data_IF_856546135430
#
_entry.id   IF_856546135430
#
_cell.length_a   1.000
_cell.length_b   1.000
_cell.length_c   1.000
_cell.angle_alpha   90.00
_cell.angle_beta   90.00
_cell.angle_gamma   90.00
#
_symmetry.space_group_name_H-M   'P 1'
#
loop_
_entity.id
_entity.type
_entity.pdbx_description
1 polymer ?
#
# COMPACT_ATOMS: atom_id res chain seq x y z
N UNK A 1 23.55 16.29 -15.54
CA UNK A 1 23.00 15.80 -14.16
C UNK A 1 21.93 15.09 -14.78
N UNK A 2 21.30 13.74 -14.08
CA UNK A 2 20.13 12.94 -13.79
C UNK A 2 19.85 13.09 -12.72
N UNK A 3 18.54 13.50 -12.83
CA UNK A 3 17.57 13.48 -11.40
C UNK A 3 16.77 12.54 -11.30
N UNK A 4 16.13 11.70 -10.49
CA UNK A 4 15.01 10.74 -10.16
C UNK A 4 13.57 11.80 -9.20
N UNK A 5 12.96 11.71 -9.64
CA UNK A 5 11.78 12.14 -9.09
C UNK A 5 10.76 11.33 -8.93
N UNK A 6 10.77 10.62 -7.50
CA UNK A 6 9.52 9.87 -7.16
C UNK A 6 9.26 10.32 -5.95
N UNK A 7 8.19 10.67 -5.29
CA UNK A 7 7.35 11.27 -4.85
C UNK A 7 5.90 10.65 -4.69
N UNK A 8 5.52 10.05 -3.52
CA UNK A 8 4.27 9.56 -2.95
C UNK A 8 2.68 10.57 -3.26
N UNK A 9 2.37 10.13 -3.23
CA UNK A 9 0.77 10.87 -3.32
C UNK A 9 0.61 11.84 -1.96
N UNK A 10 0.19 12.98 -2.29
CA UNK A 10 -0.19 13.94 -1.18
C UNK A 10 -1.84 13.95 -1.19
N UNK A 11 -1.82 13.04 -0.04
CA UNK A 11 -3.47 12.16 0.08
C UNK A 11 -4.11 13.53 0.08
N UNK A 12 -5.72 13.26 -0.57
CA UNK A 12 -6.78 14.44 -1.33
C UNK A 12 -6.32 15.43 -1.93
N UNK A 13 -5.02 15.81 -2.31
CA UNK A 13 -4.49 16.74 -2.81
C UNK A 13 -3.69 16.81 -4.34
N UNK A 14 -3.03 15.56 -4.29
CA UNK A 14 -2.23 15.00 -5.91
C UNK A 14 -1.87 13.87 -5.75
N UNK A 15 -2.08 13.40 -7.00
CA UNK A 15 -1.38 11.74 -7.19
C UNK A 15 -0.06 12.01 -7.33
N UNK A 16 1.09 10.73 -7.30
CA UNK A 16 2.23 10.66 -7.37
C UNK A 16 2.76 11.03 -8.49
N UNK A 17 1.84 11.11 -9.75
CA UNK A 17 2.27 11.32 -10.87
C UNK A 17 2.25 12.81 -11.06
N UNK A 18 1.35 13.63 -10.12
CA UNK A 18 0.94 14.65 -10.66
C UNK A 18 1.88 15.58 -9.93
N UNK A 19 2.54 15.01 -8.36
CA UNK A 19 3.55 15.57 -7.83
C UNK A 19 4.71 15.41 -8.63
N UNK A 20 5.33 14.41 -9.23
CA UNK A 20 6.19 14.18 -10.18
C UNK A 20 6.06 14.91 -11.10
N UNK A 21 5.26 15.33 -12.01
CA UNK A 21 5.47 16.50 -13.03
C UNK A 21 5.74 17.59 -12.24
N UNK A 22 5.41 18.02 -11.40
CA UNK A 22 5.53 19.11 -10.76
C UNK A 22 6.86 19.47 -10.70
N UNK A 23 6.77 18.86 -9.86
CA UNK A 23 8.54 18.73 -9.73
C UNK A 23 9.48 18.74 -10.80
N UNK A 24 9.08 17.26 -11.52
CA UNK A 24 10.23 17.42 -13.16
C UNK A 24 10.14 18.93 -13.79
N UNK A 25 8.62 19.97 -13.85
CA UNK A 25 8.77 20.76 -14.35
C UNK A 25 9.30 22.11 -14.20
N UNK A 26 9.81 22.06 -12.67
CA UNK A 26 10.36 23.06 -11.90
C UNK A 26 11.61 22.72 -11.90
N UNK A 27 12.34 21.80 -11.96
CA UNK A 27 13.78 21.07 -12.70
C UNK A 27 13.99 21.31 -14.00
N UNK A 28 13.07 21.34 -15.22
CA UNK A 28 13.55 21.54 -16.38
C UNK A 28 13.52 23.11 -16.40
N UNK A 29 12.85 23.99 -15.80
CA UNK A 29 12.89 25.45 -15.89
C UNK A 29 14.37 25.83 -15.35
N UNK A 30 14.68 25.06 -14.09
CA UNK A 30 16.25 25.63 -13.58
C UNK A 30 17.10 25.12 -14.07
N UNK A 31 17.16 24.22 -14.86
CA UNK A 31 17.74 23.28 -15.75
C UNK A 31 17.82 22.40 -16.97
N UNK A 32 17.79 23.56 -17.76
CA UNK A 32 16.75 22.78 -18.78
C UNK A 32 17.90 21.68 -19.83
N UNK A 33 19.06 21.49 -19.34
CA UNK A 33 19.82 19.87 -20.18
C UNK A 33 20.10 19.17 -19.06
N UNK A 34 19.42 19.16 -18.06
CA UNK A 34 19.17 18.06 -16.90
C UNK A 34 18.14 16.58 -17.40
N UNK A 35 18.36 15.64 -17.78
CA UNK A 35 17.84 14.55 -17.32
C UNK A 35 17.04 14.34 -16.36
N UNK A 36 15.42 13.98 -16.80
CA UNK A 36 14.70 14.04 -15.33
C UNK A 36 13.73 12.83 -15.72
N UNK A 37 14.07 11.97 -14.60
CA UNK A 37 13.25 10.31 -14.75
C UNK A 37 12.65 10.31 -13.42
N UNK A 38 10.81 10.55 -13.91
CA UNK A 38 9.44 10.49 -12.91
C UNK A 38 9.19 9.07 -13.01
N UNK A 39 9.31 8.71 -11.70
CA UNK A 39 9.20 7.34 -11.17
C UNK A 39 7.84 7.31 -10.12
N UNK A 40 6.94 7.55 -10.72
CA UNK A 40 5.32 7.04 -10.22
C UNK A 40 5.21 6.08 -9.14
N UNK A 41 4.97 6.02 -7.97
CA UNK A 41 5.14 5.07 -6.43
C UNK A 41 3.97 5.47 -5.37
N UNK A 42 3.88 3.74 -4.93
CA UNK A 42 3.13 4.13 -3.73
C UNK A 42 3.17 3.11 -2.83
N UNK A 43 2.95 3.10 -1.54
CA UNK A 43 3.11 2.28 -0.23
C UNK A 43 2.25 1.05 -0.25
N UNK A 44 1.74 0.42 -0.98
CA UNK A 44 0.85 -0.58 -0.99
C UNK A 44 -0.70 -0.12 -0.37
N UNK A 45 -1.23 0.97 -1.08
CA UNK A 45 -2.30 1.95 -0.71
C UNK A 45 -2.87 2.38 -1.48
N UNK A 46 -3.37 2.87 -2.10
CA UNK A 46 -4.57 4.07 -3.07
C UNK A 46 -3.35 4.30 -4.20
N UNK A 47 -3.70 3.97 -5.83
CA UNK A 47 -2.68 4.15 -6.53
C UNK A 47 -1.66 3.06 -6.60
N UNK A 48 -1.46 2.06 -6.15
CA UNK A 48 -0.28 1.09 -6.17
C UNK A 48 -0.66 -0.07 -7.10
N UNK A 49 -1.44 -0.46 -7.79
CA UNK A 49 -1.98 -0.79 -8.92
C UNK A 49 -1.30 0.05 -9.97
N UNK A 50 -2.04 0.94 -10.18
CA UNK A 50 -1.32 2.00 -11.24
C UNK A 50 0.10 1.94 -11.52
N UNK A 51 0.76 2.31 -10.36
CA UNK A 51 1.92 2.20 -9.92
C UNK A 51 3.39 1.15 -10.91
N UNK A 52 2.49 -0.15 -10.33
CA UNK A 52 3.01 -1.61 -10.89
C UNK A 52 2.57 -1.41 -12.14
N UNK A 53 1.51 -0.95 -12.87
CA UNK A 53 1.03 -0.73 -14.43
C UNK A 53 1.57 0.00 -15.04
N UNK A 54 2.14 1.54 -14.60
CA UNK A 54 3.46 2.55 -15.19
C UNK A 54 4.34 1.96 -15.11
N UNK A 55 4.75 0.94 -14.52
CA UNK A 55 6.12 0.54 -14.23
C UNK A 55 6.75 -0.71 -15.76
N UNK A 56 5.14 -1.66 -15.45
CA UNK A 56 6.02 -3.02 -15.76
C UNK A 56 4.96 -3.15 -17.42
N UNK A 57 3.74 -2.20 -17.30
CA UNK A 57 2.89 -2.40 -18.53
C UNK A 57 1.87 -4.20 -17.41
N UNK A 58 1.41 -4.47 -18.64
CA UNK A 58 0.44 -5.50 -18.60
C UNK A 58 -0.97 -5.11 -18.76
N UNK A 59 -1.59 -6.03 -18.57
CA UNK A 59 -3.61 -5.47 -18.66
C UNK A 59 -4.04 -5.66 -17.43
N UNK A 60 -5.10 -4.69 -17.33
CA UNK A 60 -5.58 -4.36 -16.13
C UNK A 60 -7.13 -5.18 -16.30
N UNK A 61 -7.34 -6.07 -15.77
CA UNK A 61 -8.59 -7.19 -16.05
C UNK A 61 -9.14 -7.24 -14.81
N UNK A 62 -10.93 -6.12 -15.14
CA UNK A 62 -11.82 -5.91 -14.92
C UNK A 62 -12.19 -7.04 -14.38
N UNK A 63 -13.28 -7.18 -13.03
CA UNK A 63 -13.63 -8.50 -12.49
C UNK A 63 -15.19 -7.72 -11.98
N UNK A 64 -16.01 -8.47 -12.24
CA UNK A 64 -17.58 -8.15 -11.16
C UNK A 64 -17.55 -9.17 -9.92
N UNK A 65 -17.05 -8.68 -8.70
CA UNK A 65 -16.85 -8.98 -7.51
C UNK A 65 -18.10 -8.35 -6.80
N UNK A 66 -18.14 -8.53 -5.60
CA UNK A 66 -18.93 -7.96 -3.90
C UNK A 66 -17.75 -7.17 -3.43
N UNK A 67 -18.87 -5.90 -3.14
CA UNK A 67 -18.14 -4.53 -2.52
C UNK A 67 -17.90 -5.16 -0.42
N UNK A 68 -17.47 -4.88 -0.13
CA UNK A 68 -17.64 -4.75 1.88
C UNK A 68 -19.24 -5.27 2.47
N UNK A 69 -20.43 -4.47 1.65
CA UNK A 69 -21.50 -5.10 2.16
C UNK A 69 -22.21 -5.89 1.08
N UNK A 70 -21.53 -6.74 0.33
CA UNK A 70 -22.15 -7.80 -0.92
C UNK A 70 -22.80 -6.89 -1.81
N UNK A 71 -22.15 -5.82 -2.23
CA UNK A 71 -23.04 -5.39 -3.51
C UNK A 71 -22.33 -5.65 -4.26
N UNK A 72 -22.78 -5.66 -5.61
CA UNK A 72 -21.97 -5.95 -6.86
C UNK A 72 -21.06 -4.46 -7.01
N UNK A 73 -19.98 -5.01 -7.19
CA UNK A 73 -18.80 -3.94 -7.88
C UNK A 73 -18.34 -4.08 -8.71
N UNK A 74 -17.31 -3.24 -9.94
CA UNK A 74 -16.34 -3.56 -10.65
C UNK A 74 -15.04 -3.34 -10.44
N UNK A 75 -13.78 -4.54 -9.70
CA UNK A 75 -12.93 -4.31 -9.26
C UNK A 75 -11.84 -4.57 -10.52
N UNK A 76 -10.44 -4.12 -10.38
CA UNK A 76 -9.27 -4.38 -11.09
C UNK A 76 -8.25 -4.74 -10.46
N UNK A 77 -7.51 -5.31 -11.42
CA UNK A 77 -5.98 -6.34 -11.10
C UNK A 77 -5.74 -5.96 -12.28
N UNK A 78 -4.32 -6.18 -11.63
CA UNK A 78 -3.10 -6.47 -13.10
C UNK A 78 -2.37 -7.66 -12.96
N UNK A 79 -2.76 -7.83 -14.54
CA UNK A 79 -2.42 -9.21 -15.05
C UNK A 79 -1.26 -8.82 -16.27
N UNK A 80 0.13 -9.79 -15.56
CA UNK A 80 1.43 -9.41 -16.15
C UNK A 80 2.27 -10.71 -16.27
N UNK A 81 2.08 -11.80 -17.24
CA UNK A 81 2.17 -13.36 -17.71
C UNK A 81 1.61 -13.63 -16.98
N UNK A 82 2.40 -14.91 -15.95
CA UNK A 82 1.37 -15.67 -14.61
C UNK A 82 1.24 -15.08 -13.66
N UNK A 83 2.20 -13.17 -13.01
CA UNK A 83 1.57 -12.80 -11.95
C UNK A 83 0.04 -11.92 -11.92
N UNK A 84 -0.39 -12.06 -10.93
CA UNK A 84 -1.44 -11.18 -10.61
C UNK A 84 -0.87 -10.08 -9.60
N UNK A 85 -1.24 -8.97 -9.79
CA UNK A 85 -1.14 -7.92 -8.52
C UNK A 85 -2.39 -7.36 -7.98
N UNK A 86 -2.85 -7.53 -7.29
CA UNK A 86 -4.15 -7.09 -6.70
C UNK A 86 -4.07 -5.87 -5.44
N UNK A 87 -4.89 -5.02 -5.18
CA UNK A 87 -4.78 -4.08 -4.36
C UNK A 87 -6.19 -4.15 -4.10
N UNK A 88 -5.90 -4.93 -2.49
CA UNK A 88 -7.26 -5.56 -2.17
C UNK A 88 -8.59 -4.06 -1.90
N UNK A 89 -8.03 -3.23 -1.53
CA UNK A 89 -9.21 -1.98 -1.20
C UNK A 89 -9.64 -1.52 -2.56
N UNK A 90 -9.79 -1.98 -3.89
CA UNK A 90 -10.79 -1.56 -5.05
C UNK A 90 -11.40 -2.89 -4.76
N UNK A 91 -11.42 -4.22 -3.92
CA UNK A 91 -13.05 -4.90 -3.74
C UNK A 91 -13.04 -4.53 -2.33
N UNK A 92 -12.49 -4.91 -1.36
CA UNK A 92 -12.43 -4.29 0.31
C UNK A 92 -12.40 -3.32 0.94
N UNK A 93 -12.11 -2.14 0.33
CA UNK A 93 -11.45 -0.78 1.26
C UNK A 93 -12.73 0.14 1.44
N UNK A 94 -11.91 0.85 2.34
CA UNK A 94 -13.08 1.91 3.08
C UNK A 94 -13.27 3.27 1.92
N UNK A 95 -12.66 3.16 0.80
CA UNK A 95 -13.34 4.18 -0.04
C UNK A 95 -14.73 3.60 -0.95
N UNK A 96 -15.19 2.14 -0.83
CA UNK A 96 -16.20 1.80 -1.35
C UNK A 96 -17.44 2.10 -0.37
N UNK A 97 -16.87 2.43 1.10
CA UNK A 97 -18.36 2.62 1.94
C UNK A 97 -18.51 4.43 2.23
N UNK A 98 -19.64 5.09 2.46
CA UNK A 98 -19.93 6.37 3.06
C UNK A 98 -19.13 6.18 4.42
N UNK A 99 -18.69 7.30 5.28
CA UNK A 99 -18.47 7.31 7.04
C UNK A 99 -19.76 6.43 7.56
N UNK A 100 -21.24 6.79 7.03
CA UNK A 100 -22.21 5.83 7.89
C UNK A 100 -22.32 4.73 7.53
N UNK A 101 -22.02 4.07 6.20
CA UNK A 101 -21.68 2.52 6.29
C UNK A 101 -20.69 1.88 6.77
N UNK A 102 -19.42 2.61 7.50
CA UNK A 102 -18.29 2.02 8.02
C UNK A 102 -18.78 0.94 9.96
N UNK A 103 -19.11 -0.12 8.88
CA UNK A 103 -19.24 -1.21 9.91
C UNK A 103 -18.38 -2.43 10.05
N UNK A 104 -17.00 -2.25 10.98
CA UNK A 104 -16.07 -3.71 10.64
C UNK A 104 -16.71 -5.23 11.17
N UNK A 105 -17.91 -4.76 11.87
CA UNK A 105 -18.56 -6.23 12.30
C UNK A 105 -19.47 -7.07 10.83
N UNK A 106 -20.08 -6.32 10.20
CA UNK A 106 -20.61 -6.82 9.33
C UNK A 106 -19.77 -6.70 7.73
N UNK A 107 -18.51 -6.02 7.70
CA UNK A 107 -17.81 -5.85 5.86
C UNK A 107 -16.92 -6.86 6.41
N UNK A 108 -17.21 -7.39 4.64
CA UNK A 108 -16.37 -8.79 4.53
C UNK A 108 -15.09 -8.25 3.42
N UNK A 109 -14.02 -9.60 3.59
CA UNK A 109 -13.41 -9.54 2.69
C UNK A 109 -13.19 -10.46 1.59
N UNK A 110 -14.77 -10.95 0.72
CA UNK A 110 -15.13 -11.68 0.27
C UNK A 110 -15.18 -11.11 -1.35
N UNK A 111 -15.06 -10.25 -1.59
CA UNK A 111 -14.35 -9.81 -2.76
C UNK A 111 -12.91 -9.53 -2.99
N UNK A 112 -11.88 -9.47 -2.03
CA UNK A 112 -10.88 -9.58 -2.38
C UNK A 112 -11.17 -11.05 -2.86
N UNK A 113 -11.28 -12.26 -2.53
CA UNK A 113 -11.08 -13.69 -2.45
C UNK A 113 -11.59 -13.74 -4.00
N UNK A 114 -12.58 -13.53 -4.25
CA UNK A 114 -13.14 -13.56 -5.66
C UNK A 114 -11.89 -12.65 -6.82
N UNK A 115 -11.46 -11.63 -6.13
CA UNK A 115 -10.65 -11.83 -7.16
C UNK A 115 -8.91 -12.46 -7.37
N UNK A 116 -8.51 -12.98 -6.14
CA UNK A 116 -7.73 -14.02 -6.41
C UNK A 116 -8.51 -15.30 -6.97
N UNK A 117 -9.83 -15.68 -6.67
CA UNK A 117 -10.40 -16.92 -7.98
C UNK A 117 -9.99 -16.20 -8.50
N UNK A 118 -10.44 -15.15 -9.57
CA UNK A 118 -10.20 -14.66 -11.15
C UNK A 118 -8.79 -14.74 -11.85
N UNK A 119 -7.79 -14.61 -10.55
CA UNK A 119 -6.47 -14.76 -11.12
C UNK A 119 -5.84 -16.32 -11.38
N UNK A 120 -6.59 -16.82 -10.49
CA UNK A 120 -5.99 -18.53 -10.38
C UNK A 120 -6.68 -18.72 -11.41
N UNK A 121 -8.06 -18.45 -12.02
CA UNK A 121 -8.54 -19.43 -13.48
C UNK A 121 -7.68 -18.90 -14.24
N UNK A 122 -7.18 -17.81 -14.53
CA UNK A 122 -6.33 -17.18 -15.73
C UNK A 122 -5.10 -17.50 -15.39
N UNK A 123 -5.02 -18.44 -14.88
CA UNK A 123 -3.63 -19.18 -14.89
C UNK A 123 -2.48 -18.35 -14.23
N UNK A 124 -2.61 -17.40 -13.48
CA UNK A 124 -1.77 -16.40 -12.96
C UNK A 124 -1.41 -17.44 -11.44
N UNK A 125 0.16 -17.94 -10.93
CA UNK A 125 1.04 -18.54 -10.14
C UNK A 125 1.76 -17.52 -9.01
N UNK A 126 1.27 -16.07 -9.34
CA UNK A 126 2.17 -15.57 -8.83
C UNK A 126 1.02 -14.64 -8.16
N UNK A 127 0.74 -14.44 -6.81
CA UNK A 127 -0.31 -13.62 -6.22
C UNK A 127 0.49 -12.53 -5.73
N UNK A 128 0.63 -10.97 -5.82
CA UNK A 128 0.78 -9.90 -5.18
C UNK A 128 -0.61 -9.16 -4.66
N UNK A 129 -0.47 -9.38 -3.30
CA UNK A 129 -1.47 -8.63 -3.12
C UNK A 129 -1.34 -7.06 -1.95
N UNK A 130 -1.15 -5.97 -2.27
CA UNK A 130 -1.32 -4.78 -1.36
C UNK A 130 -2.64 -4.47 -0.15
N UNK A 131 -2.18 -4.85 0.57
CA UNK A 131 -3.27 -5.11 2.04
C UNK A 131 -3.49 -3.45 2.76
N UNK A 132 -3.22 -2.26 1.82
CA UNK A 132 -3.71 -1.11 2.56
C UNK A 132 -5.34 -0.63 2.14
N UNK A 133 -5.53 0.51 2.75
CA UNK A 133 -6.98 0.66 2.77
C UNK A 133 -8.33 -0.16 2.74
N UNK A 134 -8.33 -0.90 3.78
CA UNK A 134 -9.15 -1.70 4.43
C UNK A 134 -10.36 -1.60 4.56
N UNK A 135 -11.61 -1.56 4.63
CA UNK A 135 -12.87 -1.84 5.42
C UNK A 135 -13.34 -2.53 6.37
N UNK A 136 -12.11 -3.72 6.51
CA UNK A 136 -12.86 -5.29 6.91
C UNK A 136 -11.59 -5.46 8.10
N UNK A 137 -12.39 -6.29 9.14
CA UNK A 137 -12.17 -6.83 10.46
C UNK A 137 -12.85 -8.37 10.19
N UNK A 138 -12.43 -9.05 9.47
CA UNK A 138 -13.23 -10.44 9.01
C UNK A 138 -11.91 -11.45 9.32
N UNK A 139 -10.87 -10.94 9.61
CA UNK A 139 -9.51 -12.42 9.65
C UNK A 139 -9.44 -12.76 8.50
N UNK A 140 -10.20 -12.01 7.08
CA UNK A 140 -10.03 -12.80 5.79
C UNK A 140 -10.87 -13.99 5.62
N UNK A 141 -11.62 -14.30 6.23
CA UNK A 141 -13.08 -14.93 6.77
C UNK A 141 -13.70 -14.91 5.12
N UNK A 142 -13.79 -13.80 4.79
CA UNK A 142 -15.19 -13.73 3.79
C UNK A 142 -14.03 -14.19 2.25
N UNK A 143 -12.37 -13.79 2.15
CA UNK A 143 -12.14 -14.33 1.38
C UNK A 143 -11.67 -15.96 0.87
N UNK A 144 -11.50 -16.11 1.96
CA UNK A 144 -11.46 -17.87 2.66
C UNK A 144 -13.03 -18.29 1.79
N UNK A 145 -13.86 -18.01 1.99
CA UNK A 145 -14.99 -18.52 1.47
C UNK A 145 -15.44 -18.14 -0.22
N UNK A 146 -14.98 -17.25 0.16
CA UNK A 146 -15.31 -17.04 -1.98
C UNK A 146 -14.15 -18.02 -2.22
N UNK A 147 -13.23 -18.27 -1.98
CA UNK A 147 -11.88 -18.80 -2.54
C UNK A 147 -12.91 -20.92 -2.15
N UNK A 148 -13.21 -20.51 -1.10
CA UNK A 148 -13.91 -22.39 -0.80
C UNK A 148 -14.93 -22.07 -1.86
N UNK A 149 -15.82 -21.66 -1.92
CA UNK A 149 -17.46 -21.48 -2.66
C UNK A 149 -16.78 -21.97 -4.44
N UNK A 150 -15.41 -21.42 -4.65
CA UNK A 150 -15.34 -21.27 -6.44
C UNK A 150 -14.50 -22.84 -6.29
N UNK A 151 -13.58 -23.40 -5.47
CA UNK A 151 -12.55 -24.20 -5.79
C UNK A 151 -12.79 -26.05 -5.28
N UNK A 152 -13.56 -25.49 -4.00
CA UNK A 152 -13.57 -26.41 -2.94
C UNK A 152 -15.11 -27.41 -3.88
N UNK A 153 -15.16 -28.77 -3.48
CA UNK A 153 -16.05 -29.68 -3.96
C UNK A 153 -17.20 -30.07 -2.88
N UNK A 154 -16.37 -30.38 -1.63
CA UNK A 154 -17.06 -30.71 0.01
C UNK A 154 -17.31 -29.30 0.43
N UNK A 155 -16.88 -28.10 0.43
CA UNK A 155 -17.13 -27.11 0.77
C UNK A 155 -16.12 -26.83 2.12
N UNK A 156 -14.85 -27.70 1.79
CA UNK A 156 -13.71 -27.47 3.32
C UNK A 156 -12.80 -27.01 2.42
N UNK A 157 -11.65 -25.78 3.09
CA UNK A 157 -10.71 -25.46 3.06
C UNK A 157 -9.35 -26.61 2.60
N UNK A 158 -9.69 -28.07 2.76
CA UNK A 158 -8.93 -29.29 2.74
C UNK A 158 -8.70 -29.30 1.37
N UNK A 159 -10.63 -29.21 0.55
CA UNK A 159 -10.39 -29.69 -0.99
C UNK A 159 -10.20 -29.01 -1.54
N UNK A 160 -9.95 -27.55 -1.80
CA UNK A 160 -8.98 -26.39 -2.48
C UNK A 160 -7.57 -26.92 -2.84
N UNK A 161 -7.29 -27.22 -4.04
CA UNK A 161 -6.33 -27.75 -4.48
C UNK A 161 -5.70 -27.16 -5.88
N UNK A 162 -6.96 -26.07 -6.09
CA UNK A 162 -6.91 -24.22 -7.22
C UNK A 162 -5.13 -24.28 -6.90
N UNK A 163 -5.03 -23.85 -5.51
CA UNK A 163 -4.03 -22.43 -5.18
C UNK A 163 -2.52 -23.74 -5.02
N UNK A 164 -3.06 -25.21 -4.99
CA UNK A 164 -1.53 -26.06 -5.58
C UNK A 164 -0.58 -25.08 -6.40
N UNK A 165 0.68 -25.05 -5.84
CA UNK A 165 1.87 -24.25 -6.70
C UNK A 165 1.72 -23.08 -7.05
N UNK A 166 0.39 -22.13 -6.15
CA UNK A 166 0.46 -20.72 -6.87
C UNK A 166 1.01 -20.23 -5.42
N UNK A 167 2.42 -19.21 -5.42
CA UNK A 167 2.78 -18.50 -4.48
C UNK A 167 1.98 -17.08 -4.18
N UNK A 168 2.01 -17.03 -3.00
CA UNK A 168 1.14 -15.23 -2.62
C UNK A 168 2.59 -14.53 -1.92
N UNK A 169 1.96 -13.43 -1.87
CA UNK A 169 3.05 -12.11 -1.32
C UNK A 169 2.33 -11.34 -1.23
N UNK A 170 2.22 -10.68 0.32
CA UNK A 170 1.53 -9.87 0.73
C UNK A 170 1.65 -8.56 0.90
N UNK A 171 2.04 -7.35 0.31
CA UNK A 171 2.11 -6.30 0.57
C UNK A 171 1.97 -5.24 1.39
N UNK A 172 3.16 -4.94 2.75
CA UNK A 172 2.49 -4.26 3.52
C UNK A 172 3.23 -3.85 4.84
N UNK A 173 3.47 -2.45 5.04
CA UNK A 173 4.16 -1.67 6.18
C UNK A 173 4.07 -2.07 7.57
N UNK A 174 3.03 -2.65 7.57
CA UNK A 174 2.46 -3.23 9.20
C UNK A 174 2.67 -4.05 9.38
N UNK A 175 3.44 -3.86 10.83
CA UNK A 175 3.95 -4.90 11.68
C UNK A 175 3.24 -5.55 13.15
N UNK A 176 1.88 -5.17 12.76
CA UNK A 176 0.99 -5.67 14.17
C UNK A 176 0.36 -7.10 13.98
N UNK A 177 0.44 -7.76 15.04
CA UNK A 177 -0.14 -9.09 15.40
C UNK A 177 -1.69 -8.92 15.00
N UNK A 178 -2.27 -10.31 14.39
CA UNK A 178 -3.61 -10.17 14.64
C UNK A 178 -4.57 -9.64 15.80
N UNK A 179 -4.03 -10.50 17.02
CA UNK A 179 -4.77 -10.13 18.32
C UNK A 179 -4.04 -9.34 19.48
N UNK A 180 -4.87 -8.98 20.41
CA UNK A 180 -4.38 -8.55 21.19
C UNK A 180 -4.49 -6.64 21.29
N UNK A 181 -3.73 -5.76 22.43
CA UNK A 181 -4.10 -4.39 22.04
C UNK A 181 -3.26 -3.92 21.22
N UNK A 182 -2.43 -4.57 20.25
CA UNK A 182 -1.32 -4.08 19.18
C UNK A 182 -2.02 -4.39 18.24
N UNK A 183 -2.87 -5.64 18.17
CA UNK A 183 -3.64 -6.45 17.27
C UNK A 183 -4.48 -5.79 16.39
N UNK A 184 -5.07 -6.23 15.10
CA UNK A 184 -5.90 -5.86 14.02
C UNK A 184 -7.10 -4.86 14.48
N UNK A 185 -8.08 -4.99 15.33
CA UNK A 185 -8.69 -4.75 15.89
C UNK A 185 -8.75 -3.04 16.95
N UNK A 186 -7.98 -3.62 17.46
CA UNK A 186 -7.16 -2.35 18.58
C UNK A 186 -6.87 -1.37 17.91
N UNK A 187 -5.86 -1.56 17.05
CA UNK A 187 -5.11 -0.32 16.68
C UNK A 187 -6.05 0.06 15.16
N UNK A 188 -6.81 -0.66 14.66
CA UNK A 188 -7.64 -0.48 13.01
C UNK A 188 -8.99 -0.50 13.27
N UNK A 189 -9.39 -0.72 14.10
CA UNK A 189 -10.83 -1.02 13.84
C UNK A 189 -11.69 0.65 14.29
N UNK A 190 -11.02 1.26 15.41
CA UNK A 190 -11.27 2.86 15.56
C UNK A 190 -11.92 3.19 13.54
N UNK A 191 -10.75 3.30 12.89
CA UNK A 191 -10.75 4.21 11.61
C UNK A 191 -11.95 4.03 10.62
N UNK A 192 -12.40 2.18 11.30
CA UNK A 192 -13.27 1.60 10.60
C UNK A 192 -14.86 1.45 11.00
N UNK A 193 -14.52 2.55 11.80
CA UNK A 193 -15.85 2.77 12.53
C UNK A 193 -16.65 1.66 13.80
N UNK A 194 -15.26 1.04 14.76
CA UNK A 194 -15.60 0.09 15.85
C UNK A 194 -15.26 0.93 17.04
N UNK A 195 -16.85 0.79 17.27
CA UNK A 195 -16.56 1.28 18.88
C UNK A 195 -16.11 0.58 20.10
N UNK A 196 -15.59 0.92 21.32
CA UNK A 196 -14.61 0.14 21.97
C UNK A 196 -15.17 -1.51 22.22
N UNK A 197 -16.71 -1.85 22.34
CA UNK A 197 -17.19 -2.98 22.98
C UNK A 197 -17.36 -3.80 21.48
N UNK A 198 -17.40 -3.09 20.10
CA UNK A 198 -16.41 -3.89 19.12
C UNK A 198 -15.53 -4.22 18.59
N UNK A 199 -14.66 -3.11 19.17
CA UNK A 199 -13.17 -3.25 19.01
C UNK A 199 -13.02 -5.16 20.06
N UNK A 200 -13.50 -5.07 21.05
CA UNK A 200 -13.20 -6.25 21.96
C UNK A 200 -13.83 -7.57 21.17
N UNK A 201 -14.64 -7.11 21.03
CA UNK A 201 -15.64 -8.63 20.20
C UNK A 201 -14.55 -9.09 18.79
N UNK A 202 -14.41 -7.98 18.13
CA UNK A 202 -13.29 -8.12 17.11
C UNK A 202 -12.13 -8.89 17.21
N UNK A 203 -11.64 -8.61 18.44
CA UNK A 203 -10.03 -9.36 19.05
C UNK A 203 -10.88 -10.20 19.22
N UNK A 204 -11.74 -10.92 20.25
CA UNK A 204 -12.48 -11.90 20.66
C UNK A 204 -12.37 -12.64 19.49
N UNK A 205 -12.93 -13.01 18.02
CA UNK A 205 -13.11 -13.45 17.37
C UNK A 205 -12.13 -14.10 16.66
N UNK A 206 -11.21 -12.82 16.02
CA UNK A 206 -10.12 -13.14 16.17
C UNK A 206 -9.31 -14.14 16.71
N UNK A 207 -8.85 -14.16 17.70
CA UNK A 207 -8.74 -15.20 18.96
C UNK A 207 -8.83 -16.21 18.54
N UNK A 208 -10.36 -16.30 18.50
CA UNK A 208 -11.15 -18.03 18.63
C UNK A 208 -10.95 -18.49 16.96
N UNK A 209 -10.99 -17.74 16.03
CA UNK A 209 -10.26 -17.82 14.52
C UNK A 209 -8.97 -18.58 14.70
N UNK A 210 -8.47 -17.71 15.13
CA UNK A 210 -6.65 -18.25 15.25
C UNK A 210 -6.04 -19.24 15.84
N UNK A 211 -7.07 -19.91 17.06
CA UNK A 211 -7.03 -20.98 17.51
C UNK A 211 -7.85 -21.95 16.80
N UNK A 212 -8.68 -22.21 16.27
CA UNK A 212 -8.85 -22.83 15.20
C UNK A 212 -8.24 -23.35 14.21
N UNK A 213 -7.67 -22.30 13.81
CA UNK A 213 -6.38 -22.19 12.40
C UNK A 213 -5.34 -22.95 12.75
N UNK A 214 -4.99 -22.44 13.58
CA UNK A 214 -4.05 -23.43 14.86
C UNK A 214 -3.70 -24.91 14.58
N UNK A 215 -5.11 -25.15 15.49
CA UNK A 215 -5.21 -26.68 15.67
C UNK A 215 -5.47 -27.39 14.51
N UNK A 216 -5.98 -26.46 13.35
CA UNK A 216 -5.88 -27.22 12.31
C UNK A 216 -4.74 -27.65 11.34
N UNK A 217 -4.03 -26.59 11.04
CA UNK A 217 -2.67 -26.39 11.02
C UNK A 217 -1.72 -27.15 11.44
N UNK A 218 -1.73 -27.49 12.71
CA UNK A 218 -0.26 -27.25 13.66
C UNK A 218 0.65 -26.53 13.57
N UNK A 219 0.57 -25.35 13.29
CA UNK A 219 1.12 -24.11 13.34
C UNK A 219 0.53 -22.93 13.64
N UNK A 220 0.80 -21.84 14.44
CA UNK A 220 0.40 -20.26 14.65
C UNK A 220 0.97 -19.62 13.88
N UNK A 221 0.24 -18.78 12.81
CA UNK A 221 0.51 -16.93 12.52
C UNK A 221 0.44 -15.79 12.94
N UNK A 222 -0.41 -16.09 14.26
CA UNK A 222 -1.01 -14.84 14.52
C UNK A 222 -0.07 -13.82 14.70
N UNK A 223 1.10 -14.18 15.60
CA UNK A 223 1.97 -13.24 15.93
C UNK A 223 3.05 -12.72 14.75
N UNK A 224 2.75 -13.30 13.75
CA UNK A 224 3.94 -12.56 12.78
C UNK A 224 3.19 -11.51 11.95
N UNK A 225 4.86 -10.64 11.99
CA UNK A 225 4.50 -9.08 11.53
C UNK A 225 3.75 -9.26 10.67
N UNK A 226 2.72 -8.70 10.21
CA UNK A 226 1.70 -8.63 9.42
C UNK A 226 0.44 -8.91 9.25
N UNK A 227 0.17 -10.51 10.29
CA UNK A 227 -0.79 -11.24 10.41
C UNK A 227 -2.45 -9.90 11.17
N UNK A 228 -1.93 -9.09 11.78
CA UNK A 228 -3.26 -7.86 11.81
C UNK A 228 -3.72 -6.83 10.65
N UNK A 229 -2.81 -6.91 9.63
CA UNK A 229 -2.72 -6.50 8.68
C UNK A 229 -4.00 -6.64 7.58
N UNK A 230 -4.86 -5.17 7.06
CA UNK A 230 -6.02 -5.78 6.64
C UNK A 230 -7.25 -6.02 7.69
N UNK A 231 -7.27 -5.56 8.96
CA UNK A 231 -8.23 -6.41 9.98
C UNK A 231 -7.80 -7.71 9.97
N UNK A 232 -6.83 -8.59 9.84
CA UNK A 232 -6.48 -9.66 9.50
C UNK A 232 -6.29 -10.58 8.22
N UNK A 233 -6.22 -10.05 7.12
CA UNK A 233 -6.46 -10.28 6.41
C UNK A 233 -5.24 -11.01 5.76
N UNK A 234 -4.13 -10.34 6.76
CA UNK A 234 -2.29 -10.72 6.20
C UNK A 234 -2.60 -11.74 7.14
N UNK A 235 -3.23 -12.32 8.21
CA UNK A 235 -3.01 -13.62 8.90
C UNK A 235 -3.59 -14.88 8.12
N UNK A 236 -4.96 -14.49 7.17
CA UNK A 236 -5.51 -15.83 6.36
C UNK A 236 -4.62 -15.70 4.82
N UNK A 237 -4.20 -15.06 4.48
CA UNK A 237 -2.78 -15.48 3.54
C UNK A 237 -1.42 -16.17 4.56
N UNK A 238 -1.08 -15.47 5.27
CA UNK A 238 0.34 -16.10 6.03
C UNK A 238 -0.07 -17.55 6.21
N UNK A 239 -1.00 -18.04 7.17
CA UNK A 239 -1.91 -19.10 7.56
C UNK A 239 -2.58 -20.34 6.36
N UNK A 240 -3.09 -19.98 6.11
CA UNK A 240 -4.07 -20.48 4.54
C UNK A 240 -3.01 -20.92 3.39
N UNK A 241 -2.38 -19.68 3.04
CA UNK A 241 -1.79 -19.59 1.84
C UNK A 241 0.18 -19.79 1.63
N UNK A 242 0.17 -19.60 2.96
CA UNK A 242 2.24 -19.80 3.13
C UNK A 242 2.22 -18.32 2.77
N UNK A 243 1.91 -17.52 2.43
CA UNK A 243 2.13 -16.43 1.97
C UNK A 243 3.81 -15.76 2.74
N UNK A 244 4.39 -14.93 2.04
CA UNK A 244 5.85 -14.13 2.26
C UNK A 244 5.23 -12.66 2.37
N UNK A 245 5.63 -11.95 3.38
CA UNK A 245 5.26 -11.06 3.60
C UNK A 245 6.32 -9.87 3.26
N UNK A 246 6.08 -9.18 2.58
CA UNK A 246 6.95 -7.94 1.88
C UNK A 246 6.59 -6.65 2.44
N UNK A 247 7.86 -5.27 2.40
CA UNK A 247 6.84 -4.03 2.00
C UNK A 247 6.41 -3.54 1.02
N UNK A 248 5.40 -2.99 0.96
CA UNK A 248 4.58 -2.45 -0.32
C UNK A 248 5.61 -1.36 -1.30
N UNK A 249 6.25 -0.92 -0.85
CA UNK A 249 7.48 -0.10 -1.21
C UNK A 249 8.74 -0.81 -2.22
N UNK A 250 9.14 -1.86 -1.21
CA UNK A 250 10.60 -2.79 -1.63
C UNK A 250 9.65 -3.33 -2.63
N UNK A 251 8.45 -3.81 -2.83
CA UNK A 251 8.01 -4.46 -3.96
C UNK A 251 8.24 -3.76 -5.21
N UNK A 252 7.32 -2.54 -5.22
CA UNK A 252 7.09 -1.83 -6.13
C UNK A 252 8.93 -1.11 -6.75
N UNK A 253 9.35 -1.11 -5.70
CA UNK A 253 11.07 -0.37 -6.22
C UNK A 253 11.82 -1.83 -6.92
N UNK A 254 11.44 -2.76 -6.32
CA UNK A 254 11.74 -4.24 -7.06
C UNK A 254 11.74 -4.19 -8.54
N UNK A 255 9.90 -3.94 -8.45
CA UNK A 255 9.23 -3.87 -10.13
C UNK A 255 9.30 -3.24 -10.96
N UNK A 256 10.07 -1.75 -10.77
CA UNK A 256 10.35 -0.73 -12.26
C UNK A 256 11.62 -0.88 -11.94
N UNK A 257 12.41 -1.61 -10.94
CA UNK A 257 14.10 -1.98 -11.49
C UNK A 257 14.71 -0.31 -10.62
N UNK A 258 14.32 0.50 -10.44
CA UNK A 258 14.16 1.36 -8.94
C UNK A 258 16.13 1.59 -8.82
N UNK A 259 16.83 0.19 -8.81
CA UNK A 259 18.17 0.53 -8.56
C UNK A 259 19.06 0.22 -9.81
N UNK A 260 18.68 -0.15 -10.82
CA UNK A 260 18.74 0.63 -12.40
C UNK A 260 18.66 1.92 -12.88
N UNK A 261 17.83 2.57 -12.38
CA UNK A 261 17.88 4.18 -12.44
C UNK A 261 19.04 4.70 -11.17
N UNK A 262 19.45 4.47 -10.29
CA UNK A 262 20.37 5.00 -9.46
C UNK A 262 21.69 5.15 -10.37
N UNK A 263 22.00 4.15 -11.06
CA UNK A 263 23.00 4.33 -11.65
C UNK A 263 23.39 5.66 -12.26
N UNK A 264 24.53 6.46 -11.76
CA UNK A 264 24.16 7.65 -12.74
C UNK A 264 23.66 8.81 -12.27
N UNK A 265 22.43 8.18 -11.43
CA UNK A 265 21.77 9.35 -10.86
C UNK A 265 22.78 10.44 -10.00
N UNK A 266 22.12 11.91 -9.83
CA UNK A 266 23.48 12.65 -9.15
C UNK A 266 22.29 13.10 -8.21
N UNK A 267 21.10 13.11 -7.93
CA UNK A 267 20.01 13.11 -6.86
C UNK A 267 18.26 12.21 -7.21
N UNK A 268 18.21 12.10 -5.99
CA UNK A 268 16.73 11.76 -5.65
C UNK A 268 16.06 12.70 -5.24
N UNK A 269 14.66 12.80 -5.69
CA UNK A 269 13.74 13.87 -5.02
C UNK A 269 12.69 13.11 -4.56
N UNK A 270 12.35 12.61 -3.40
CA UNK A 270 10.93 12.04 -3.16
C UNK A 270 10.39 12.73 -1.92
N UNK A 271 9.06 12.46 -1.65
CA UNK A 271 8.39 13.25 -0.69
C UNK A 271 6.75 12.56 -0.80
N UNK A 272 6.15 13.11 0.10
CA UNK A 272 4.27 12.82 0.88
C UNK A 272 4.18 13.74 1.46
N UNK A 273 2.59 13.65 1.64
CA UNK A 273 1.88 14.74 2.14
C UNK A 273 2.51 15.32 3.75
N UNK A 274 2.84 14.24 4.36
CA UNK A 274 3.23 14.94 5.89
C UNK A 274 4.17 13.83 5.85
N UNK A 275 5.22 14.60 6.15
CA UNK A 275 6.90 13.71 7.04
C UNK A 275 7.07 13.98 8.17
N UNK A 276 6.99 13.18 9.07
CA UNK A 276 7.77 13.23 10.59
C UNK A 276 8.10 11.66 10.67
N UNK A 277 8.53 11.42 12.24
CA UNK A 277 9.13 10.59 12.28
C UNK A 277 8.84 8.47 12.39
N UNK A 278 7.25 8.71 11.70
CA UNK A 278 6.95 8.21 11.18
C UNK A 278 7.19 7.39 9.74
N UNK A 279 7.73 8.79 8.88
CA UNK A 279 8.15 8.33 7.62
C UNK A 279 9.60 7.35 7.68
N UNK A 280 9.98 7.43 8.79
CA UNK A 280 11.14 6.16 8.77
C UNK A 280 10.68 4.78 9.66
N UNK A 281 9.85 4.60 9.57
CA UNK A 281 8.86 3.16 10.01
C UNK A 281 8.36 2.60 8.70
N UNK A 282 9.11 2.35 7.57
CA UNK A 282 9.17 1.64 6.38
C UNK A 282 8.07 2.65 5.81
N UNK A 283 7.89 3.70 5.84
CA UNK A 283 7.12 4.59 4.40
C UNK A 283 8.03 4.35 3.30
N UNK A 284 7.39 4.78 2.07
CA UNK A 284 7.57 5.08 0.95
C UNK A 284 9.22 5.90 0.84
N UNK A 285 8.63 7.79 1.12
CA UNK A 285 10.74 8.41 0.94
C UNK A 285 12.00 7.97 2.33
N UNK A 286 11.35 6.59 2.73
CA UNK A 286 12.27 6.26 3.69
C UNK A 286 12.72 4.60 2.89
N UNK A 287 12.39 3.64 1.97
CA UNK A 287 12.15 2.58 1.48
C UNK A 287 13.52 3.80 0.28
N UNK A 288 13.20 4.41 -0.64
CA UNK A 288 13.41 5.29 -1.27
C UNK A 288 15.51 5.50 -0.61
N UNK A 289 15.29 6.43 -0.05
CA UNK A 289 16.58 6.86 1.16
C UNK A 289 17.45 5.68 0.98
N UNK A 290 16.95 4.44 1.49
CA UNK A 290 17.71 2.97 1.89
C UNK A 290 18.44 2.70 0.50
N UNK A 291 17.55 2.56 -0.57
CA UNK A 291 18.03 1.71 -1.69
C UNK A 291 19.31 3.16 -2.49
N UNK A 292 18.55 4.55 -2.20
CA UNK A 292 19.97 5.63 -2.51
C UNK A 292 21.05 5.87 -1.60
N UNK A 293 21.31 5.66 -0.69
CA UNK A 293 22.31 5.46 0.61
C UNK A 293 23.27 4.07 -0.28
N UNK A 294 22.63 3.27 -0.63
CA UNK A 294 23.40 1.73 -1.55
C UNK A 294 24.24 2.07 -2.30
N UNK A 295 23.68 3.26 -3.26
CA UNK A 295 24.34 3.97 -4.30
C UNK A 295 25.27 5.40 -4.04
N UNK A 296 25.11 5.43 -2.56
CA UNK A 296 25.61 6.99 -2.72
C UNK A 296 24.84 7.63 -3.05
N UNK A 297 23.53 8.09 -3.73
CA UNK A 297 23.14 9.04 -4.17
C UNK A 297 22.24 10.03 -3.00
N UNK A 298 22.62 11.32 -2.85
CA UNK A 298 21.93 12.26 -1.96
C UNK A 298 20.13 12.31 -2.17
N UNK A 299 19.84 12.58 -1.27
CA UNK A 299 18.13 12.42 -1.05
C UNK A 299 17.49 13.46 -0.70
N UNK A 300 16.92 13.87 -1.49
CA UNK A 300 15.82 15.29 -0.93
C UNK A 300 14.42 14.74 -0.55
N UNK A 301 13.96 14.62 0.95
CA UNK A 301 12.78 14.92 0.84
C UNK A 301 11.89 16.31 1.10
N UNK A 302 10.78 15.91 0.17
CA UNK A 302 9.91 17.26 0.20
C UNK A 302 8.43 16.93 1.07
N UNK A 303 7.97 17.49 1.81
CA UNK A 303 6.55 17.45 2.21
C UNK A 303 5.77 18.56 2.20
N UNK A 304 4.44 18.15 2.39
CA UNK A 304 2.90 19.90 2.49
C UNK A 304 3.63 20.05 4.08
N UNK A 305 3.53 18.82 4.76
CA UNK A 305 3.89 19.71 6.68
C UNK A 305 5.12 18.76 6.62
N UNK A 306 5.93 19.04 7.60
CA UNK A 306 6.67 18.38 8.30
C UNK A 306 7.10 18.83 9.85
N UNK A 307 7.48 17.90 10.58
CA UNK A 307 7.51 17.86 11.90
C UNK A 307 8.57 17.11 11.88
N UNK A 308 9.40 16.95 13.14
CA UNK A 308 10.59 15.81 13.31
C UNK A 308 11.74 16.48 12.23
N UNK A 309 12.06 17.54 11.52
CA UNK A 309 12.89 17.75 10.70
C UNK A 309 14.54 17.23 10.83
N UNK A 310 14.80 17.27 11.96
CA UNK A 310 16.21 17.37 12.54
C UNK A 310 16.28 15.41 12.36
N UNK A 311 15.58 15.02 12.81
CA UNK A 311 15.34 13.18 13.26
C UNK A 311 15.40 12.78 11.33
N UNK A 312 14.76 13.47 10.58
CA UNK A 312 14.87 13.15 9.23
C UNK A 312 16.23 13.05 8.53
N UNK A 313 16.98 14.50 8.44
CA UNK A 313 18.04 14.61 8.49
C UNK A 313 18.99 13.86 9.03
N UNK A 314 19.37 13.41 10.13
CA UNK A 314 19.76 12.46 11.17
C UNK A 314 19.66 11.02 10.82
N UNK A 315 18.83 10.98 9.64
CA UNK A 315 18.27 9.42 8.83
C UNK A 315 19.18 9.40 7.45
N UNK A 316 19.63 10.49 7.22
CA UNK A 316 20.64 10.91 6.18
C UNK A 316 19.70 11.23 5.14
N UNK A 317 18.63 11.67 5.09
CA UNK A 317 18.08 12.74 3.86
C UNK A 317 19.20 14.08 3.79
N UNK A 318 19.86 14.40 2.52
CA UNK A 318 20.33 15.71 2.25
C UNK A 318 19.92 16.80 2.29
N UNK A 319 18.13 17.10 2.29
CA UNK A 319 17.87 18.26 2.61
C UNK A 319 16.17 17.82 2.97
N UNK A 320 15.13 17.99 3.73
CA UNK A 320 13.88 17.98 4.27
C UNK A 320 13.37 19.51 4.28
N UNK A 321 12.58 19.60 3.52
CA UNK A 321 11.81 20.59 3.00
C UNK A 321 10.58 20.81 2.83
N UNK A 322 9.45 21.81 3.55
CA UNK A 322 8.12 22.18 3.62
C UNK A 322 7.96 22.59 1.84
N UNK A 323 7.28 22.37 1.06
CA UNK A 323 6.71 23.07 0.05
C UNK A 323 5.69 23.96 -0.03
N UNK A 324 4.94 24.00 1.41
CA UNK A 324 4.09 25.12 1.78
C UNK A 324 4.96 26.29 2.46
N UNK A 325 4.54 27.54 2.15
CA UNK A 325 5.37 28.47 2.92
C UNK A 325 3.95 28.63 4.19
N UNK A 326 4.77 29.51 5.10
CA UNK A 326 4.47 29.24 6.70
C UNK A 326 3.24 29.47 7.19
N UNK A 327 2.59 30.67 6.43
CA UNK A 327 1.39 31.41 6.87
C UNK A 327 0.28 30.90 5.99
N UNK A 328 0.65 29.71 5.35
CA UNK A 328 -0.38 29.56 4.00
C UNK A 328 -1.80 28.24 5.11
N UNK A 329 -2.91 29.01 4.66
CA UNK A 329 -4.28 28.43 5.00
C UNK A 329 -3.97 26.73 4.80
N UNK A 330 -4.46 25.84 5.45
CA UNK A 330 -4.18 24.48 4.97
C UNK A 330 -5.11 24.17 3.40
N UNK A 331 -6.59 24.84 4.09
CA UNK A 331 -7.13 24.89 2.82
C UNK A 331 -6.43 24.91 1.21
N UNK A 332 -5.89 26.18 1.64
CA UNK A 332 -5.47 26.66 0.39
C UNK A 332 -4.12 25.41 -0.22
N UNK A 333 -3.40 24.96 0.25
CA UNK A 333 -2.28 24.13 0.60
C UNK A 333 -2.44 22.58 0.12
N UNK A 334 -3.96 22.92 0.38
CA UNK A 334 -4.33 21.70 -0.37
C UNK A 334 -5.52 21.23 -1.60
N UNK A 335 -5.26 23.01 -1.88
CA UNK A 335 -5.95 23.07 -3.40
C UNK A 335 -4.81 22.41 -4.78
N UNK A 336 -4.88 21.35 -5.52
CA UNK A 336 -3.66 20.50 -6.33
C UNK A 336 -3.16 21.63 -7.27
N UNK A 337 -3.46 22.75 -7.23
CA UNK A 337 -2.62 23.92 -8.60
C UNK A 337 -1.86 24.75 -7.20
N UNK A 338 -2.36 25.00 -6.06
CA UNK A 338 -1.05 25.52 -5.23
C UNK A 338 0.02 24.72 -5.04
N UNK A 339 -0.56 23.64 -4.54
CA UNK A 339 0.49 22.20 -4.43
C UNK A 339 1.86 21.89 -5.13
N UNK A 340 1.06 22.30 -6.97
CA UNK A 340 1.87 21.72 -7.82
C UNK A 340 2.91 22.97 -7.93
N UNK A 341 2.71 24.58 -7.81
CA UNK A 341 3.28 25.71 -8.04
C UNK A 341 4.34 26.02 -7.22
N UNK A 342 3.55 25.40 -5.49
CA UNK A 342 4.72 24.97 -4.31
C UNK A 342 6.31 24.35 -4.81
N UNK A 343 5.32 23.35 -5.23
CA UNK A 343 6.53 22.16 -5.31
C UNK A 343 7.43 22.70 -6.59
N UNK A 344 6.97 23.04 -7.65
CA UNK A 344 7.64 23.65 -8.55
C UNK A 344 8.64 24.83 -8.54
N UNK A 345 8.30 25.66 -7.14
CA UNK A 345 9.45 26.61 -6.51
C UNK A 345 9.99 25.89 -5.86
N UNK A 346 9.43 25.51 -4.99
CA UNK A 346 10.53 25.18 -3.81
C UNK A 346 12.03 23.94 -4.86
N UNK A 347 11.73 23.42 -5.81
CA UNK A 347 12.82 22.78 -6.57
C UNK A 347 13.85 23.89 -7.26
N UNK A 348 13.10 25.16 -7.60
CA UNK A 348 13.51 26.10 -8.16
C UNK A 348 14.85 27.10 -7.68
N UNK A 349 14.20 26.84 -6.07
CA UNK A 349 14.72 27.39 -5.15
C UNK A 349 15.86 26.57 -4.62
N UNK A 350 15.85 25.58 -4.46
CA UNK A 350 16.98 24.73 -3.50
C UNK A 350 18.03 23.84 -5.18
N UNK A 351 17.53 23.72 -6.24
CA UNK A 351 18.69 23.44 -7.23
C UNK A 351 19.31 24.51 -7.45
N UNK A 352 20.61 24.40 -7.68
CA UNK A 352 22.03 25.57 -7.62
C UNK A 352 21.98 25.22 -9.32
#
# INVERSE_FOLDING_TARGET
>A
MKVIVSIDSFKGCLTSAEANQAAAGGIRQKMPHAEVVQIPVSDGGEGWLEAFFSAKGGQLVDVNVRDPLLRPVVAQYLKQDDTAVIEMAKASGLTLLTPEERNPMVATSYGTGQLVVDAVRRGCKHIIVGLGGSATSDCGIGMLHAIIDAFAKQGSWDDVHALDGVRFTIATDVTNPLCGEQGAAHVFGPQKGATPDMVKELDGRASRFAKVSAKHFGFDRQDVPGAGAAGGLGYAFLQYMNADSRSGIELLLDAIGFEEHLHEASLVITGEGSADRQTLMGKLPFGILRQAQQHRVPVMLMAGRIKDRQTLLDAGFSEVECINPPDLPVEEAMKPETAKRNIALLIQRLLK
#
